data_IF_504120743648
#
_entry.id   IF_504120743648
#
_cell.length_a   1.000
_cell.length_b   1.000
_cell.length_c   1.000
_cell.angle_alpha   90.00
_cell.angle_beta   90.00
_cell.angle_gamma   90.00
#
_symmetry.space_group_name_H-M   'P 1'
#
loop_
_entity.id
_entity.type
_entity.pdbx_description
1 polymer ?
#
# COMPACT_ATOMS: atom_id res chain seq x y z
N UNK A 1 19.03 -14.89 -0.41
CA UNK A 1 18.68 -12.86 0.06
C UNK A 1 17.68 -11.93 -0.97
N UNK A 2 16.25 -12.06 -0.82
CA UNK A 2 15.79 -11.16 -1.42
C UNK A 2 15.14 -9.70 -1.14
N UNK A 3 16.58 -8.82 -0.85
CA UNK A 3 16.06 -7.66 -0.13
C UNK A 3 16.01 -6.58 -0.78
N UNK A 4 16.09 -6.90 -2.27
CA UNK A 4 15.86 -5.76 -3.25
C UNK A 4 14.69 -5.57 -3.92
N UNK A 5 14.18 -6.29 -3.69
CA UNK A 5 13.17 -6.34 -4.98
C UNK A 5 12.00 -5.16 -5.21
N UNK A 6 11.66 -4.56 -5.84
CA UNK A 6 10.63 -3.16 -5.38
C UNK A 6 9.79 -4.02 -5.26
N UNK A 7 8.66 -3.02 -4.12
CA UNK A 7 7.41 -3.60 -3.74
C UNK A 7 6.40 -3.39 -4.26
N UNK A 8 5.83 -3.81 -5.22
CA UNK A 8 4.38 -3.21 -5.72
C UNK A 8 2.93 -3.33 -4.17
N UNK A 9 2.62 -2.61 -4.14
CA UNK A 9 0.77 -3.00 -3.30
C UNK A 9 -0.50 -3.02 -3.97
N UNK A 10 -0.92 -4.38 -4.23
CA UNK A 10 -2.05 -4.35 -5.21
C UNK A 10 -3.71 -4.21 -4.14
N UNK A 11 -4.64 -3.39 -5.02
CA UNK A 11 -5.68 -3.15 -3.86
C UNK A 11 -6.50 -4.47 -4.05
N UNK A 12 -6.35 -5.92 -3.82
CA UNK A 12 -6.75 -7.21 -3.25
C UNK A 12 -6.80 -7.14 -1.78
N UNK A 13 -8.82 -7.57 -1.49
CA UNK A 13 -8.81 -7.46 -0.11
C UNK A 13 -9.33 -6.31 0.29
N UNK A 14 -9.75 -6.04 1.43
CA UNK A 14 -10.18 -5.08 2.39
C UNK A 14 -9.28 -4.58 3.39
N UNK A 15 -9.10 -3.06 3.38
CA UNK A 15 -8.36 -2.82 4.77
C UNK A 15 -9.25 -1.90 5.56
N UNK A 16 -9.11 -2.67 7.04
CA UNK A 16 -10.24 -2.14 8.06
C UNK A 16 -9.23 -1.68 9.08
N UNK A 17 -8.32 -0.94 9.02
CA UNK A 17 -7.26 -0.79 9.94
C UNK A 17 -6.58 0.97 9.32
N UNK A 18 -6.35 1.59 10.22
CA UNK A 18 -5.83 2.79 10.06
C UNK A 18 -4.14 2.30 10.07
N UNK A 19 -3.71 1.92 8.70
CA UNK A 19 -2.11 1.99 8.88
C UNK A 19 -1.34 2.64 7.48
N UNK A 20 -0.31 3.35 8.50
CA UNK A 20 0.63 3.95 6.93
C UNK A 20 1.57 2.74 6.15
N UNK A 21 0.86 2.80 5.16
CA UNK A 21 2.10 1.45 4.04
C UNK A 21 3.30 2.18 3.51
N UNK A 22 4.29 1.60 3.40
CA UNK A 22 5.12 2.36 2.45
C UNK A 22 6.03 1.54 1.73
N UNK A 23 5.80 1.69 0.69
CA UNK A 23 6.29 0.71 -0.46
C UNK A 23 6.85 1.42 -2.35
N UNK A 24 7.04 0.31 -2.82
CA UNK A 24 7.93 2.11 -3.94
C UNK A 24 6.80 2.14 -4.81
N UNK A 25 5.83 1.24 -4.74
CA UNK A 25 5.14 1.51 -5.78
C UNK A 25 3.10 0.94 -5.33
N UNK A 26 2.70 1.54 -5.29
CA UNK A 26 0.70 1.94 -5.41
C UNK A 26 -0.23 1.90 -6.78
N UNK A 27 -0.92 0.23 -6.87
CA UNK A 27 -2.00 0.60 -7.56
C UNK A 27 -3.11 1.40 -7.18
N UNK A 28 -3.69 1.77 -8.31
CA UNK A 28 -4.94 2.57 -8.02
C UNK A 28 -5.88 2.35 -7.06
N UNK A 29 -6.12 1.19 -6.99
CA UNK A 29 -7.50 0.57 -6.14
C UNK A 29 -6.35 0.38 -5.02
N UNK A 30 -5.25 0.38 -4.47
CA UNK A 30 -4.80 0.43 -3.51
C UNK A 30 -4.84 1.24 -2.62
N UNK A 31 -3.93 2.25 -3.48
CA UNK A 31 -3.56 3.80 -2.67
C UNK A 31 -5.23 4.25 -2.50
N UNK A 32 -6.53 3.94 -3.19
CA UNK A 32 -8.06 4.84 -2.67
C UNK A 32 -8.40 3.85 -2.00
N UNK A 33 -8.08 2.20 -1.20
CA UNK A 33 -8.27 1.67 -0.17
C UNK A 33 -7.67 1.88 0.88
N UNK A 34 -6.35 2.49 1.09
CA UNK A 34 -5.41 2.42 1.90
C UNK A 34 -6.14 4.16 2.59
N UNK A 35 -6.29 5.17 1.27
CA UNK A 35 -6.92 6.63 1.73
C UNK A 35 -8.45 6.07 2.38
N UNK A 36 -9.21 5.29 1.81
CA UNK A 36 -10.85 4.58 2.44
C UNK A 36 -10.65 4.44 4.08
N UNK A 37 -9.61 3.58 4.01
CA UNK A 37 -9.59 2.89 5.40
C UNK A 37 -9.03 4.73 6.19
N UNK A 38 -8.59 5.27 6.17
CA UNK A 38 -8.03 6.27 6.79
C UNK A 38 -6.99 6.59 7.09
N UNK A 39 -5.94 5.59 6.24
CA UNK A 39 -4.34 4.96 6.07
C UNK A 39 -3.39 6.28 5.24
N UNK A 40 -2.55 5.88 5.11
CA UNK A 40 -1.44 6.79 4.66
C UNK A 40 -0.88 5.83 3.80
N UNK A 41 -0.46 5.95 2.07
CA UNK A 41 0.54 5.84 1.55
C UNK A 41 2.13 6.40 1.39
N UNK A 42 2.73 6.22 1.97
CA UNK A 42 4.36 6.81 1.04
C UNK A 42 5.22 5.54 0.64
N UNK A 43 5.43 6.95 -0.36
CA UNK A 43 6.63 6.30 -1.50
C UNK A 43 7.78 6.33 -0.92
N UNK A 44 8.89 4.64 -0.96
CA UNK A 44 10.14 5.01 -0.59
C UNK A 44 11.08 4.14 -1.66
#
# INVERSE_FOLDING_TARGET
SGADKPVKILGVGELSKNLIVHANAYSASAAKKIEAAGGKAEVI
#
